data_IF_318993659956
#
_entry.id   IF_318993659956
#
_cell.length_a   1.000
_cell.length_b   1.000
_cell.length_c   1.000
_cell.angle_alpha   90.00
_cell.angle_beta   90.00
_cell.angle_gamma   90.00
#
_symmetry.space_group_name_H-M   'P 1'
#
loop_
_entity.id
_entity.type
_entity.pdbx_description
1 polymer ?
#
# COMPACT_ATOMS: atom_id res chain seq x y z
N UNK A 1 7.50 -6.96 -17.98
CA UNK A 1 7.25 -7.07 -16.58
C UNK A 1 7.28 -5.80 -15.66
N UNK A 2 5.79 -5.93 -15.41
CA UNK A 2 5.98 -4.73 -13.78
C UNK A 2 6.36 -4.90 -12.69
N UNK A 3 6.98 -3.70 -12.50
CA UNK A 3 7.73 -3.52 -10.98
C UNK A 3 7.00 -2.36 -10.41
N UNK A 4 6.39 -2.75 -9.30
CA UNK A 4 5.68 -2.43 -8.46
C UNK A 4 6.59 -1.65 -7.11
N UNK A 5 6.29 -0.23 -6.46
CA UNK A 5 6.35 -0.69 -5.20
C UNK A 5 4.89 -0.40 -4.22
N UNK A 6 4.65 -1.72 -3.57
CA UNK A 6 3.95 -2.02 -2.78
C UNK A 6 4.12 -1.65 -1.09
N UNK A 7 3.16 -0.71 -1.04
CA UNK A 7 3.33 -0.49 1.00
C UNK A 7 2.30 -0.66 1.41
N UNK A 8 2.54 -1.65 2.40
CA UNK A 8 1.46 -2.08 3.52
C UNK A 8 0.52 -0.35 4.21
N UNK A 9 -0.50 -0.92 4.67
CA UNK A 9 -1.71 0.39 4.76
C UNK A 9 -1.21 0.61 6.33
N UNK A 10 -0.35 0.11 7.19
CA UNK A 10 -0.43 0.73 8.35
C UNK A 10 0.80 1.54 8.38
N UNK A 11 2.03 1.36 7.38
CA UNK A 11 2.83 2.06 7.15
C UNK A 11 2.49 3.25 6.35
N UNK A 12 1.47 3.73 5.56
CA UNK A 12 1.12 4.60 5.42
C UNK A 12 0.10 5.35 6.38
N UNK A 13 -0.29 4.84 7.24
CA UNK A 13 -1.38 5.47 8.21
C UNK A 13 -0.14 6.31 9.69
N UNK A 14 0.71 5.26 9.52
CA UNK A 14 1.90 5.62 10.64
C UNK A 14 2.48 6.58 9.96
N UNK A 15 3.40 7.04 8.52
CA UNK A 15 3.62 8.18 7.95
C UNK A 15 2.75 9.24 7.92
N UNK A 16 1.40 9.10 7.72
CA UNK A 16 0.39 9.90 8.04
C UNK A 16 0.58 10.88 9.36
N UNK A 17 0.09 9.74 10.09
CA UNK A 17 -0.26 10.52 11.92
C UNK A 17 1.14 11.73 12.26
N UNK A 18 1.99 10.64 11.49
CA UNK A 18 3.47 11.42 11.98
C UNK A 18 3.65 13.04 11.33
N UNK A 19 2.90 12.92 10.20
CA UNK A 19 3.13 13.65 9.67
C UNK A 19 1.81 15.08 9.82
N UNK A 20 0.49 14.50 10.74
CA UNK A 20 -0.46 15.60 11.31
C UNK A 20 0.32 16.70 11.83
N UNK A 21 1.39 16.60 13.08
CA UNK A 21 1.45 17.72 13.89
C UNK A 21 3.10 18.90 13.28
N UNK A 22 3.55 18.08 12.18
CA UNK A 22 3.98 19.26 11.57
C UNK A 22 3.66 19.56 10.62
N UNK A 23 2.79 20.97 10.59
CA UNK A 23 2.24 21.29 9.98
C UNK A 23 3.12 21.98 8.78
N UNK A 24 3.03 22.38 7.57
CA UNK A 24 3.97 22.70 6.42
C UNK A 24 4.61 24.40 6.57
N UNK A 25 5.41 24.65 6.24
CA UNK A 25 5.74 26.35 6.34
C UNK A 25 6.31 26.84 5.52
N UNK A 26 6.02 27.97 4.64
CA UNK A 26 6.80 28.67 3.38
C UNK A 26 8.20 28.42 3.30
N UNK A 27 8.26 28.31 1.94
CA UNK A 27 9.64 28.24 1.73
C UNK A 27 10.50 29.37 0.68
N UNK A 28 11.19 29.92 1.81
CA UNK A 28 11.41 31.88 1.65
C UNK A 28 12.30 31.57 0.72
N UNK A 29 13.23 30.36 0.43
CA UNK A 29 14.53 29.76 -1.03
C UNK A 29 13.57 29.16 -2.23
N UNK A 30 12.32 28.93 -1.96
CA UNK A 30 11.61 28.97 -3.18
C UNK A 30 11.99 30.10 -4.68
N UNK A 31 12.36 28.98 -5.63
CA UNK A 31 12.71 29.83 -6.67
C UNK A 31 11.98 29.24 -8.07
N UNK A 32 11.27 30.64 -8.64
CA UNK A 32 10.08 30.03 -9.48
C UNK A 32 11.06 29.95 -11.02
N UNK A 33 12.41 29.96 -11.23
CA UNK A 33 13.03 29.53 -12.54
C UNK A 33 13.40 28.35 -12.59
N UNK A 34 13.76 27.91 -10.59
CA UNK A 34 13.87 26.36 -10.60
C UNK A 34 13.26 26.14 -9.65
N UNK A 35 11.63 25.52 -9.90
CA UNK A 35 10.76 25.45 -8.48
C UNK A 35 11.20 24.02 -8.07
N UNK A 36 11.38 23.85 -6.73
CA UNK A 36 11.26 22.25 -6.09
C UNK A 36 9.50 22.11 -6.30
N UNK A 37 9.69 20.88 -6.87
CA UNK A 37 7.87 20.69 -7.29
C UNK A 37 7.52 20.10 -5.46
N UNK A 38 7.65 19.92 -4.71
CA UNK A 38 8.07 19.22 -3.08
C UNK A 38 7.59 20.56 -1.90
N UNK A 39 7.46 21.61 -2.69
CA UNK A 39 7.39 22.81 -1.91
C UNK A 39 6.95 24.27 -2.85
N UNK A 40 6.53 25.00 -1.69
CA UNK A 40 5.99 26.73 -2.40
C UNK A 40 6.70 27.34 -1.76
N UNK A 41 6.37 28.90 -2.37
CA UNK A 41 6.07 30.38 -1.08
C UNK A 41 5.00 30.32 -0.51
N UNK A 42 4.25 29.34 -0.47
CA UNK A 42 2.86 29.35 0.57
C UNK A 42 3.31 28.09 1.38
N UNK A 43 2.58 27.96 2.61
CA UNK A 43 2.96 26.91 3.39
C UNK A 43 1.86 25.58 2.81
N UNK A 44 3.18 24.97 2.08
CA UNK A 44 2.11 23.84 1.36
C UNK A 44 3.53 23.24 1.32
N UNK A 45 3.37 21.51 1.18
CA UNK A 45 4.63 21.01 0.90
C UNK A 45 3.90 19.70 0.34
N UNK A 46 4.60 18.76 -0.46
CA UNK A 46 4.09 17.40 -0.66
C UNK A 46 5.17 16.29 0.09
N UNK A 47 4.58 15.22 -0.11
CA UNK A 47 5.54 14.07 0.32
C UNK A 47 5.24 12.75 -0.30
N UNK A 48 5.81 11.85 -0.86
CA UNK A 48 5.82 10.47 -1.19
C UNK A 48 6.01 9.68 0.06
N UNK A 49 4.89 8.36 -0.08
CA UNK A 49 4.77 7.68 1.18
C UNK A 49 5.06 5.98 0.10
N UNK A 50 5.84 5.24 -0.03
CA UNK A 50 6.11 4.35 -0.48
C UNK A 50 6.58 3.03 0.86
N UNK A 51 7.03 2.20 0.29
CA UNK A 51 7.86 1.13 0.45
C UNK A 51 9.12 0.68 0.11
N UNK A 52 9.85 1.50 -0.79
CA UNK A 52 11.20 1.64 -1.23
C UNK A 52 11.68 0.06 -1.49
N UNK A 53 11.16 -0.82 -2.17
CA UNK A 53 11.24 -2.12 -2.23
C UNK A 53 10.24 -2.45 -3.19
N UNK A 54 10.55 -1.61 -4.64
CA UNK A 54 10.40 -1.98 -5.93
C UNK A 54 9.91 -4.10 -6.22
N UNK A 55 9.36 -4.96 -6.27
CA UNK A 55 8.93 -5.69 -6.45
C UNK A 55 8.42 -6.17 -7.96
N UNK A 56 8.40 -7.77 -8.47
CA UNK A 56 8.29 -7.92 -10.04
C UNK A 56 6.31 -8.34 -9.61
N UNK A 57 5.69 -8.15 -10.38
CA UNK A 57 4.54 -8.80 -10.01
C UNK A 57 4.53 -9.83 -10.25
N UNK A 58 5.31 -10.87 -11.00
CA UNK A 58 5.11 -12.11 -10.70
C UNK A 58 5.54 -12.62 -9.29
N UNK A 59 6.50 -11.84 -8.68
CA UNK A 59 6.65 -12.18 -7.15
C UNK A 59 5.47 -11.92 -6.16
N UNK A 60 4.76 -10.90 -6.86
CA UNK A 60 3.81 -10.50 -6.20
C UNK A 60 2.82 -11.39 -5.88
N UNK A 61 2.58 -12.01 -7.58
CA UNK A 61 0.83 -13.39 -7.50
C UNK A 61 1.74 -14.55 -6.67
N UNK A 62 3.23 -14.76 -6.70
CA UNK A 62 3.38 -15.61 -6.67
C UNK A 62 3.53 -16.10 -5.10
N UNK A 63 3.70 -14.65 -3.72
CA UNK A 63 3.49 -14.24 -2.97
C UNK A 63 1.59 -14.85 -2.26
N UNK A 64 0.91 -13.97 -3.13
CA UNK A 64 -0.55 -13.95 -2.84
C UNK A 64 -0.95 -15.31 -2.82
N UNK A 65 -0.19 -16.32 -3.92
CA UNK A 65 -0.63 -17.51 -3.92
C UNK A 65 -0.16 -19.11 -2.89
N UNK A 66 1.07 -18.47 -2.03
CA UNK A 66 1.62 -18.81 -1.18
C UNK A 66 0.60 -18.47 0.24
N UNK A 67 0.00 -17.52 0.54
CA UNK A 67 -0.73 -17.03 1.59
C UNK A 67 -2.03 -17.90 1.21
N UNK A 68 -2.78 -17.74 0.09
CA UNK A 68 -4.35 -17.94 -0.19
C UNK A 68 -4.02 -19.24 -0.54
N UNK A 69 -3.35 -20.12 -0.54
CA UNK A 69 -2.69 -21.94 -0.68
C UNK A 69 -3.42 -22.01 -2.02
N UNK A 70 -3.69 -21.50 -2.80
CA UNK A 70 -4.38 -21.41 -4.61
C UNK A 70 -3.45 -21.09 -5.74
N UNK A 71 -3.20 -21.61 -6.79
CA UNK A 71 -2.91 -20.89 -7.67
C UNK A 71 -3.85 -20.30 -8.88
N UNK A 72 -3.19 -19.14 -9.00
CA UNK A 72 -3.96 -18.29 -10.24
C UNK A 72 -3.96 -18.63 -11.40
N UNK A 73 -4.89 -18.31 -11.88
CA UNK A 73 -4.77 -18.40 -13.61
C UNK A 73 -4.49 -17.51 -13.85
N UNK A 74 -3.43 -17.36 -14.65
CA UNK A 74 -2.80 -15.99 -15.31
C UNK A 74 -2.98 -16.15 -16.45
N UNK A 75 -3.23 -14.90 -17.07
CA UNK A 75 -3.18 -14.39 -18.66
C UNK A 75 -2.43 -13.18 -18.53
N UNK A 76 -1.01 -13.49 -19.43
CA UNK A 76 -0.28 -12.44 -19.94
C UNK A 76 -0.59 -11.53 -21.28
N UNK A 77 -1.20 -10.70 -20.87
CA UNK A 77 -1.47 -9.52 -22.03
C UNK A 77 -0.69 -8.73 -22.32
N UNK A 78 -0.44 -8.37 -23.47
CA UNK A 78 0.78 -6.98 -24.06
C UNK A 78 0.64 -5.81 -23.17
N UNK A 79 1.62 -5.48 -23.00
CA UNK A 79 1.72 -3.49 -21.79
C UNK A 79 0.60 -2.73 -22.59
N UNK A 80 0.10 -2.48 -22.03
CA UNK A 80 -1.16 -1.40 -22.16
C UNK A 80 -0.95 -0.03 -22.46
N UNK A 81 -1.16 1.04 -23.64
CA UNK A 81 -0.33 1.97 -23.82
C UNK A 81 -0.48 3.36 -22.61
N UNK A 82 0.39 3.43 -22.01
CA UNK A 82 0.28 4.47 -20.85
C UNK A 82 0.45 3.98 -19.60
N UNK A 83 1.16 2.28 -19.71
CA UNK A 83 1.89 2.05 -18.14
C UNK A 83 2.52 2.35 -18.55
N UNK A 84 3.37 2.24 -17.09
CA UNK A 84 4.91 2.36 -16.80
C UNK A 84 5.43 0.97 -16.44
N UNK A 85 6.55 0.93 -16.72
CA UNK A 85 7.21 -0.58 -16.76
C UNK A 85 7.90 -0.63 -15.12
N UNK A 86 8.02 0.22 -14.42
CA UNK A 86 8.65 0.34 -12.75
C UNK A 86 7.80 1.57 -12.14
N UNK A 87 7.81 1.56 -11.12
CA UNK A 87 7.29 2.66 -9.87
C UNK A 87 8.43 2.92 -8.82
N UNK A 88 8.77 3.11 -8.09
CA UNK A 88 9.68 3.58 -6.72
C UNK A 88 9.38 4.83 -6.07
N UNK A 89 9.19 4.97 -5.06
CA UNK A 89 8.76 6.25 -4.53
C UNK A 89 10.12 6.35 -3.93
N UNK A 90 10.40 8.08 -4.21
CA UNK A 90 11.52 8.51 -2.85
C UNK A 90 10.70 9.27 -2.23
N UNK A 91 11.16 8.58 -0.46
CA UNK A 91 10.51 8.61 1.03
C UNK A 91 11.47 9.74 1.38
N UNK A 92 13.11 9.96 0.89
CA UNK A 92 13.76 10.44 1.73
C UNK A 92 13.67 11.97 2.85
N UNK A 93 13.06 12.65 2.06
CA UNK A 93 12.34 13.99 2.33
C UNK A 93 11.11 13.36 3.97
N UNK A 94 10.48 12.25 3.54
CA UNK A 94 9.45 11.91 4.58
C UNK A 94 10.10 11.53 5.65
N UNK A 95 11.05 10.66 5.54
CA UNK A 95 12.17 10.14 6.30
C UNK A 95 13.20 10.96 7.65
N UNK A 96 13.22 12.07 6.58
CA UNK A 96 14.18 13.37 7.14
C UNK A 96 12.60 14.35 8.16
N UNK A 97 11.69 14.25 8.05
CA UNK A 97 10.88 15.32 8.57
C UNK A 97 10.03 14.42 9.48
N UNK A 98 9.92 13.31 9.70
CA UNK A 98 8.90 12.28 10.49
C UNK A 98 10.01 11.22 11.14
N UNK A 99 11.42 10.97 10.95
CA UNK A 99 12.03 9.69 11.18
C UNK A 99 11.33 8.80 11.40
N UNK A 100 10.55 8.46 10.35
CA UNK A 100 10.01 7.17 10.15
C UNK A 100 10.07 6.58 8.72
N UNK A 101 10.48 5.45 8.13
CA UNK A 101 10.52 4.71 7.22
C UNK A 101 9.54 3.67 7.14
N UNK A 102 8.50 3.20 5.97
CA UNK A 102 7.84 2.22 5.89
C UNK A 102 8.75 0.38 6.17
N UNK A 103 7.78 -0.56 6.26
CA UNK A 103 9.50 -1.15 7.47
C UNK A 103 8.33 -2.36 7.35
N UNK A 104 7.24 -2.75 6.98
CA UNK A 104 6.42 -4.01 6.51
C UNK A 104 6.81 -4.40 5.33
N UNK A 105 7.41 -5.64 5.54
CA UNK A 105 7.81 -6.44 4.07
C UNK A 105 6.66 -6.74 3.47
N UNK A 106 6.56 -7.11 1.75
CA UNK A 106 5.15 -7.85 1.58
C UNK A 106 4.56 -8.84 1.55
N UNK A 107 5.97 -9.92 2.08
CA UNK A 107 5.16 -10.89 2.72
C UNK A 107 4.51 -11.15 3.52
N UNK A 108 4.93 -10.17 4.69
CA UNK A 108 4.65 -9.77 6.25
C UNK A 108 3.14 -9.29 5.93
N UNK A 109 3.02 -8.03 4.75
CA UNK A 109 1.79 -7.26 4.83
C UNK A 109 0.36 -8.02 3.82
N UNK A 110 0.89 -9.38 2.67
CA UNK A 110 0.05 -9.58 2.51
C UNK A 110 -0.67 -10.89 3.23
N UNK A 111 0.31 -11.39 4.18
CA UNK A 111 -0.01 -12.62 5.08
C UNK A 111 -1.20 -11.69 5.59
N UNK A 112 -0.80 -10.28 6.65
CA UNK A 112 -1.90 -9.78 7.25
C UNK A 112 -2.76 -9.58 6.38
N UNK A 113 -2.93 -8.81 5.62
CA UNK A 113 -4.12 -8.59 4.44
C UNK A 113 -4.93 -9.84 4.21
N UNK A 114 -4.37 -11.27 4.02
CA UNK A 114 -5.25 -12.30 3.54
C UNK A 114 -5.86 -12.44 4.84
N UNK A 115 -5.05 -12.61 5.97
CA UNK A 115 -5.77 -13.28 7.47
C UNK A 115 -7.54 -12.35 7.66
N UNK A 116 -7.09 -10.78 7.54
CA UNK A 116 -8.31 -9.93 7.40
C UNK A 116 -8.90 -10.26 6.33
N UNK A 117 -8.68 -10.27 4.93
CA UNK A 117 -9.95 -10.95 3.80
C UNK A 117 -10.65 -12.16 4.18
N UNK A 118 -10.26 -12.97 4.54
CA UNK A 118 -10.70 -14.57 5.14
C UNK A 118 -11.43 -14.48 6.54
N UNK A 119 -11.44 -13.37 7.05
CA UNK A 119 -12.60 -12.91 8.15
C UNK A 119 -13.63 -11.86 7.45
N UNK A 120 -13.37 -10.74 6.57
CA UNK A 120 -14.32 -10.40 6.35
C UNK A 120 -15.00 -10.80 5.27
N UNK A 121 -14.72 -11.61 4.39
CA UNK A 121 -15.53 -12.13 3.34
C UNK A 121 -15.70 -13.80 3.87
N UNK A 122 -15.88 -14.41 4.68
CA UNK A 122 -15.98 -15.97 4.87
C UNK A 122 -16.35 -16.80 3.66
N UNK A 123 -15.81 -18.14 3.41
CA UNK A 123 -15.51 -19.13 1.90
C UNK A 123 -17.12 -19.09 2.33
N UNK A 124 -18.55 -19.33 1.30
CA UNK A 124 -19.41 -20.15 1.38
C UNK A 124 -19.34 -21.51 1.71
N UNK A 125 -17.98 -21.96 1.26
CA UNK A 125 -18.10 -23.84 1.88
C UNK A 125 -17.55 -24.12 3.26
N UNK A 126 -16.92 -22.35 3.83
CA UNK A 126 -16.71 -23.27 5.39
C UNK A 126 -18.05 -22.73 6.45
N UNK A 127 -19.16 -22.23 5.26
CA UNK A 127 -20.67 -21.41 6.01
C UNK A 127 -21.27 -22.96 6.12
N UNK A 128 -21.28 -23.52 5.39
CA UNK A 128 -22.09 -25.06 5.43
C UNK A 128 -21.67 -25.53 6.39
N UNK A 129 -20.14 -25.36 7.03
CA UNK A 129 -19.89 -26.35 8.07
C UNK A 129 -20.08 -25.51 9.08
N UNK A 130 -19.88 -24.36 9.12
CA UNK A 130 -20.79 -23.61 10.15
C UNK A 130 -21.60 -23.75 10.97
N UNK A 131 -22.67 -23.35 9.39
CA UNK A 131 -24.47 -23.68 9.78
C UNK A 131 -25.14 -24.99 10.58
N UNK A 132 -23.84 -26.62 10.28
CA UNK A 132 -24.24 -27.26 11.34
C UNK A 132 -23.60 -27.26 12.49
N UNK A 133 -23.16 -26.31 12.99
CA UNK A 133 -22.85 -26.32 14.69
C UNK A 133 -22.32 -24.75 14.80
N UNK A 134 -23.18 -23.65 15.07
CA UNK A 134 -23.40 -22.83 15.57
C UNK A 134 -22.21 -21.74 15.79
N UNK A 135 -22.55 -20.85 15.50
CA UNK A 135 -21.66 -19.39 15.69
C UNK A 135 -22.49 -18.15 14.84
N UNK A 136 -22.27 -16.97 15.50
CA UNK A 136 -22.92 -15.37 15.39
C UNK A 136 -23.35 -15.01 14.01
N UNK A 137 -24.14 -14.50 13.76
CA UNK A 137 -24.29 -13.24 12.72
C UNK A 137 -23.72 -12.24 12.78
N UNK A 138 -22.78 -11.80 12.29
CA UNK A 138 -22.44 -10.36 12.23
C UNK A 138 -23.12 -9.44 10.83
N UNK A 139 -24.14 -9.03 11.23
CA UNK A 139 -24.97 -8.34 10.60
C UNK A 139 -23.99 -7.33 9.64
N UNK A 140 -24.23 -7.34 8.35
CA UNK A 140 -23.44 -6.11 7.88
C UNK A 140 -24.54 -4.66 7.88
N UNK A 141 -23.97 -4.13 8.23
CA UNK A 141 -24.24 -2.11 7.77
C UNK A 141 -22.81 -1.77 6.91
N UNK A 142 -24.24 -1.50 6.18
CA UNK A 142 -24.02 -0.84 4.88
C UNK A 142 -23.95 0.59 5.12
N UNK A 143 -22.71 1.50 4.54
CA UNK A 143 -22.24 2.80 4.73
C UNK A 143 -22.76 3.29 2.94
#
# INVERSE_FOLDING_TARGET
MCIRDSTYIDDIVESLVRLIPLAPQANPAWDREHPDPASSPAPWRLFNIGGQRPVELTDYVALLEKHLQRKAAIELLPLQPGDVLATCADVSTLEQVTGFTPQVSLDEGLGRFIAWFHQYYPRPDQDVARANGQAPVHQRRAV
#
